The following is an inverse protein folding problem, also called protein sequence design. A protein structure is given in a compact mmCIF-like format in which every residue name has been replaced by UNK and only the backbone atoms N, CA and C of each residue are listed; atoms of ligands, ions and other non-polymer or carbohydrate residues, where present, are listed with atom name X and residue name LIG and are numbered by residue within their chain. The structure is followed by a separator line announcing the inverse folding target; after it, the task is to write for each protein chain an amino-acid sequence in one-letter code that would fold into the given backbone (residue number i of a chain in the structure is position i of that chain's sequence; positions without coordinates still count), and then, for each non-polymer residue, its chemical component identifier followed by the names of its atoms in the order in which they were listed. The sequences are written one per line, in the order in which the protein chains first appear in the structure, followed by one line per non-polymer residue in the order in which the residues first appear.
data_IF_325281012833
#
_entry.id   IF_325281012833
#
_cell.length_a   1.000
_cell.length_b   1.000
_cell.length_c   1.000
_cell.angle_alpha   90.00
_cell.angle_beta   90.00
_cell.angle_gamma   90.00
#
_symmetry.space_group_name_H-M   'P 1'
#
loop_
_entity.id
_entity.type
_entity.pdbx_description
1 polymer ?
2 non-polymer ?
3 non-polymer ?
4 water ?
#
# COMPACT_ATOMS: atom_id res chain seq x y z
N UNK A 1 9.64 16.44 -12.48
CA UNK A 1 8.89 15.40 -11.78
C UNK A 1 8.45 15.91 -10.41
N UNK A 2 7.64 15.11 -9.72
CA UNK A 2 7.11 15.50 -8.43
C UNK A 2 8.21 15.69 -7.39
N UNK A 3 7.90 16.49 -6.38
CA UNK A 3 8.78 16.69 -5.25
C UNK A 3 8.49 15.76 -4.10
N UNK A 4 7.55 14.84 -4.26
CA UNK A 4 7.09 13.96 -3.19
C UNK A 4 8.23 13.31 -2.42
N UNK A 5 8.26 13.54 -1.12
CA UNK A 5 9.20 12.87 -0.23
C UNK A 5 8.45 11.94 0.71
N UNK A 6 9.09 10.88 1.19
CA UNK A 6 8.46 10.08 2.24
C UNK A 6 8.16 10.97 3.45
N UNK A 7 6.95 10.86 3.96
CA UNK A 7 6.61 11.42 5.26
C UNK A 7 5.90 10.34 6.04
N UNK A 8 5.67 10.59 7.32
CA UNK A 8 4.93 9.65 8.13
C UNK A 8 4.00 10.43 9.03
N UNK A 9 3.24 9.71 9.85
CA UNK A 9 2.38 10.39 10.80
C UNK A 9 3.26 11.05 11.86
N UNK A 10 2.91 12.29 12.18
CA UNK A 10 3.52 13.03 13.27
C UNK A 10 2.99 12.46 14.57
N UNK A 11 3.82 11.83 15.41
CA UNK A 11 3.29 11.24 16.65
C UNK A 11 2.59 12.25 17.54
N UNK A 12 2.97 13.52 17.47
CA UNK A 12 2.36 14.53 18.33
C UNK A 12 1.03 15.02 17.80
N UNK A 13 0.63 14.59 16.60
CA UNK A 13 -0.64 14.98 16.01
C UNK A 13 -1.65 13.85 15.96
N UNK A 14 -1.31 12.70 16.52
CA UNK A 14 -2.14 11.51 16.36
C UNK A 14 -3.13 11.42 17.51
N UNK A 15 -4.39 11.16 17.19
CA UNK A 15 -5.40 10.92 18.21
C UNK A 15 -4.94 9.83 19.17
N UNK A 16 -5.22 10.04 20.45
CA UNK A 16 -4.77 9.13 21.51
C UNK A 16 -5.23 7.71 21.28
N UNK A 17 -6.37 7.51 20.62
CA UNK A 17 -6.96 6.18 20.52
C UNK A 17 -6.57 5.47 19.23
N UNK A 18 -5.72 6.07 18.41
CA UNK A 18 -5.17 5.41 17.24
C UNK A 18 -3.96 4.56 17.61
N UNK A 19 -3.89 3.37 17.02
CA UNK A 19 -2.70 2.53 17.09
C UNK A 19 -1.91 2.78 15.82
N UNK A 20 -0.64 3.15 15.97
CA UNK A 20 0.23 3.55 14.88
C UNK A 20 1.37 2.55 14.75
N UNK A 21 1.68 2.16 13.52
CA UNK A 21 2.82 1.26 13.33
C UNK A 21 4.12 1.99 13.62
N UNK A 22 5.19 1.21 13.84
CA UNK A 22 6.45 1.83 14.24
C UNK A 22 7.07 2.69 13.16
N UNK A 23 6.73 2.46 11.90
CA UNK A 23 7.24 3.30 10.83
C UNK A 23 6.33 4.49 10.55
N UNK A 24 5.26 4.65 11.32
CA UNK A 24 4.39 5.81 11.20
C UNK A 24 3.51 5.83 9.97
N UNK A 25 3.34 4.69 9.30
CA UNK A 25 2.60 4.67 8.03
C UNK A 25 1.25 3.98 8.12
N UNK A 26 0.96 3.29 9.20
CA UNK A 26 -0.31 2.62 9.39
C UNK A 26 -0.99 3.16 10.63
N UNK A 27 -2.29 3.41 10.53
CA UNK A 27 -3.06 3.87 11.66
C UNK A 27 -4.34 3.07 11.73
N UNK A 28 -4.73 2.71 12.95
CA UNK A 28 -5.82 1.79 13.16
C UNK A 28 -6.61 2.21 14.39
N UNK A 29 -7.93 2.10 14.30
CA UNK A 29 -8.81 2.23 15.45
C UNK A 29 -9.16 0.85 15.96
N UNK A 30 -8.96 0.62 17.26
CA UNK A 30 -9.31 -0.66 17.88
C UNK A 30 -10.77 -0.68 18.34
N UNK A 47 -17.21 10.86 17.22
CA UNK A 47 -15.82 11.13 17.50
C UNK A 47 -14.89 10.55 16.43
N UNK A 48 -14.31 11.44 15.64
CA UNK A 48 -13.37 11.01 14.61
C UNK A 48 -11.97 10.92 15.19
N UNK A 49 -11.14 10.10 14.56
CA UNK A 49 -9.77 9.86 15.01
C UNK A 49 -8.84 10.35 13.93
N UNK A 50 -8.24 11.51 14.15
CA UNK A 50 -7.41 12.16 13.15
C UNK A 50 -5.93 12.06 13.45
N UNK A 51 -5.14 12.15 12.38
CA UNK A 51 -3.69 12.20 12.48
C UNK A 51 -3.20 13.07 11.34
N UNK A 52 -2.00 13.62 11.50
CA UNK A 52 -1.45 14.50 10.49
C UNK A 52 -0.06 14.03 10.11
N UNK A 53 0.30 14.25 8.85
CA UNK A 53 1.64 13.95 8.41
C UNK A 53 2.64 14.89 9.04
N UNK A 54 3.89 14.43 9.14
CA UNK A 54 4.94 15.15 9.85
C UNK A 54 5.70 16.12 8.94
N UNK A 55 5.02 16.69 7.95
CA UNK A 55 5.64 17.65 7.04
C UNK A 55 4.61 18.74 6.75
N UNK A 56 5.06 19.99 6.78
CA UNK A 56 4.27 21.10 6.24
C UNK A 56 4.88 21.53 4.91
N UNK A 57 4.04 21.60 3.89
CA UNK A 57 4.45 21.84 2.52
C UNK A 57 4.12 23.27 2.15
N UNK A 58 5.09 23.99 1.60
CA UNK A 58 4.79 25.33 1.11
C UNK A 58 5.41 25.56 -0.28
N UNK A 59 5.67 24.49 -1.02
CA UNK A 59 6.28 24.62 -2.34
C UNK A 59 6.13 23.31 -3.07
N UNK A 60 6.27 23.38 -4.39
CA UNK A 60 6.40 22.18 -5.17
C UNK A 60 5.09 21.49 -5.46
N UNK A 61 5.23 20.25 -5.92
CA UNK A 61 4.12 19.40 -6.30
C UNK A 61 4.33 18.04 -5.66
N UNK A 62 3.31 17.52 -5.00
CA UNK A 62 3.47 16.33 -4.18
C UNK A 62 2.31 15.39 -4.42
N UNK A 63 2.62 14.10 -4.43
CA UNK A 63 1.60 13.07 -4.61
C UNK A 63 1.80 12.01 -3.55
N UNK A 64 0.71 11.63 -2.89
CA UNK A 64 0.75 10.47 -2.03
C UNK A 64 -0.55 9.71 -2.19
N UNK A 65 -0.54 8.48 -1.70
CA UNK A 65 -1.71 7.64 -1.77
C UNK A 65 -2.02 7.11 -0.39
N UNK A 66 -3.28 6.75 -0.21
CA UNK A 66 -3.75 6.17 1.04
C UNK A 66 -4.48 4.89 0.68
N UNK A 67 -4.16 3.81 1.38
CA UNK A 67 -4.89 2.56 1.26
C UNK A 67 -5.90 2.52 2.41
N UNK A 68 -7.18 2.49 2.05
CA UNK A 68 -8.26 2.53 3.04
C UNK A 68 -8.82 1.17 3.36
N UNK A 69 -8.58 0.18 2.50
CA UNK A 69 -9.07 -1.16 2.77
C UNK A 69 -10.58 -1.17 2.87
N UNK A 70 -11.07 -1.75 3.96
CA UNK A 70 -12.51 -1.88 4.18
C UNK A 70 -13.08 -0.75 5.02
N UNK A 71 -12.30 0.29 5.31
CA UNK A 71 -12.83 1.41 6.07
C UNK A 71 -14.00 2.05 5.33
N UNK A 72 -15.08 2.30 6.07
CA UNK A 72 -16.29 2.86 5.50
C UNK A 72 -16.52 4.31 5.90
N UNK A 73 -15.59 4.92 6.64
CA UNK A 73 -15.81 6.26 7.17
C UNK A 73 -14.44 6.86 7.44
N UNK A 74 -14.03 7.80 6.58
CA UNK A 74 -12.70 8.40 6.67
C UNK A 74 -12.75 9.74 5.95
N UNK A 75 -11.75 10.56 6.24
CA UNK A 75 -11.61 11.87 5.61
C UNK A 75 -10.12 12.11 5.43
N UNK A 76 -9.71 12.39 4.21
CA UNK A 76 -8.30 12.47 3.83
C UNK A 76 -8.07 13.76 3.08
N UNK A 77 -7.04 14.49 3.46
CA UNK A 77 -6.77 15.74 2.78
C UNK A 77 -5.58 16.49 3.31
N UNK A 78 -5.74 17.82 3.43
CA UNK A 78 -4.67 18.70 3.87
C UNK A 78 -5.27 19.75 4.81
N UNK A 79 -4.40 20.38 5.58
CA UNK A 79 -4.84 21.42 6.50
C UNK A 79 -3.75 22.46 6.69
N UNK A 80 -4.17 23.69 6.95
CA UNK A 80 -3.28 24.66 7.53
C UNK A 80 -3.07 24.33 9.00
N UNK A 81 -2.00 24.90 9.58
CA UNK A 81 -1.82 24.80 11.02
C UNK A 81 -2.99 25.40 11.78
N UNK A 82 -3.75 26.30 11.16
CA UNK A 82 -4.85 26.96 11.86
C UNK A 82 -6.07 26.08 12.04
N UNK A 83 -6.13 24.91 11.42
CA UNK A 83 -7.17 23.94 11.76
C UNK A 83 -6.88 23.40 13.15
N UNK A 84 -7.84 23.43 14.08
CA UNK A 84 -7.59 22.82 15.40
C UNK A 84 -7.27 21.34 15.25
N UNK A 85 -6.45 20.87 16.18
CA UNK A 85 -6.06 19.46 16.18
C UNK A 85 -7.29 18.56 16.14
N UNK A 86 -7.25 17.55 15.27
CA UNK A 86 -8.30 16.56 15.10
C UNK A 86 -9.54 17.15 14.44
N UNK A 87 -9.46 18.38 13.94
CA UNK A 87 -10.56 18.97 13.19
C UNK A 87 -10.14 19.10 11.75
N UNK A 88 -9.85 17.94 11.15
CA UNK A 88 -9.30 17.83 9.81
C UNK A 88 -10.30 17.11 8.90
N UNK A 89 -11.57 17.52 8.96
CA UNK A 89 -12.59 16.84 8.18
C UNK A 89 -13.38 17.85 7.36
N UNK A 90 -12.73 18.96 7.01
CA UNK A 90 -13.32 19.91 6.09
C UNK A 90 -14.39 20.80 6.67
N UNK A 91 -14.50 20.87 8.00
CA UNK A 91 -15.54 21.66 8.64
C UNK A 91 -15.02 23.00 9.14
N UNK A 92 -13.89 23.45 8.60
CA UNK A 92 -13.41 24.80 8.83
C UNK A 92 -12.72 25.28 7.56
N UNK A 93 -12.31 26.54 7.57
CA UNK A 93 -11.68 27.15 6.39
C UNK A 93 -10.21 26.76 6.25
N UNK A 94 -9.73 25.86 7.09
CA UNK A 94 -8.33 25.46 7.08
C UNK A 94 -8.16 23.98 6.76
N UNK A 95 -9.21 23.32 6.27
CA UNK A 95 -9.22 21.88 6.05
C UNK A 95 -9.93 21.58 4.75
N UNK A 96 -9.29 20.77 3.89
CA UNK A 96 -9.84 20.33 2.61
C UNK A 96 -9.72 18.82 2.59
N UNK A 97 -10.84 18.11 2.45
CA UNK A 97 -10.80 16.65 2.52
C UNK A 97 -11.65 16.00 1.44
N UNK A 98 -11.27 14.77 1.14
CA UNK A 98 -12.10 13.78 0.45
C UNK A 98 -12.60 12.83 1.53
N UNK A 99 -13.90 12.54 1.53
CA UNK A 99 -14.44 11.76 2.63
C UNK A 99 -15.42 10.71 2.13
N UNK A 100 -15.34 9.52 2.70
CA UNK A 100 -16.36 8.50 2.57
C UNK A 100 -17.14 8.41 3.87
N UNK A 101 -18.46 8.32 3.78
CA UNK A 101 -19.30 7.93 4.91
C UNK A 101 -20.29 6.90 4.37
N UNK A 102 -20.00 5.62 4.63
CA UNK A 102 -20.75 4.49 4.08
C UNK A 102 -20.67 4.48 2.56
N UNK A 103 -21.79 4.66 1.86
CA UNK A 103 -21.75 4.65 0.41
C UNK A 103 -21.67 6.04 -0.21
N UNK A 104 -21.59 7.09 0.59
CA UNK A 104 -21.55 8.46 0.09
C UNK A 104 -20.13 9.01 0.14
N UNK A 105 -19.65 9.51 -0.99
CA UNK A 105 -18.35 10.19 -1.08
C UNK A 105 -18.58 11.67 -1.32
N UNK A 106 -17.86 12.52 -0.58
CA UNK A 106 -17.95 13.95 -0.78
C UNK A 106 -16.54 14.53 -0.67
N UNK A 107 -16.39 15.74 -1.19
CA UNK A 107 -15.29 16.59 -0.79
C UNK A 107 -15.90 17.67 0.09
N UNK A 108 -15.13 18.13 1.06
CA UNK A 108 -15.67 19.06 2.04
C UNK A 108 -14.60 20.09 2.37
N UNK A 109 -15.04 21.34 2.44
CA UNK A 109 -14.17 22.43 2.86
C UNK A 109 -15.05 23.50 3.46
N UNK A 110 -14.58 24.14 4.52
CA UNK A 110 -15.31 25.26 5.13
C UNK A 110 -16.75 24.87 5.44
N UNK A 111 -16.96 23.62 5.84
CA UNK A 111 -18.26 23.09 6.25
C UNK A 111 -19.26 23.08 5.10
N UNK A 112 -18.78 23.02 3.87
CA UNK A 112 -19.63 22.80 2.70
C UNK A 112 -19.12 21.58 1.95
N UNK A 113 -20.03 20.72 1.53
CA UNK A 113 -19.64 19.49 0.88
C UNK A 113 -20.29 19.36 -0.48
N UNK A 114 -19.64 18.59 -1.34
CA UNK A 114 -20.14 18.31 -2.68
C UNK A 114 -19.98 16.82 -2.93
N UNK A 115 -21.05 16.18 -3.39
CA UNK A 115 -21.00 14.75 -3.67
C UNK A 115 -20.05 14.50 -4.83
N UNK A 116 -19.33 13.38 -4.75
CA UNK A 116 -18.37 12.97 -5.76
C UNK A 116 -18.77 11.59 -6.25
N UNK A 117 -18.82 11.42 -7.57
CA UNK A 117 -19.08 10.12 -8.16
C UNK A 117 -17.79 9.33 -8.17
N UNK A 118 -17.78 8.20 -7.46
CA UNK A 118 -16.59 7.37 -7.30
C UNK A 118 -16.95 5.97 -7.81
N UNK A 119 -16.10 5.35 -8.63
CA UNK A 119 -16.35 3.97 -9.07
C UNK A 119 -16.43 3.04 -7.87
N UNK A 120 -17.08 1.89 -8.02
CA UNK A 120 -17.24 0.98 -6.89
C UNK A 120 -15.90 0.43 -6.42
N UNK A 121 -15.86 0.08 -5.13
CA UNK A 121 -14.73 -0.62 -4.51
C UNK A 121 -13.45 0.22 -4.51
N UNK A 122 -13.60 1.49 -4.13
CA UNK A 122 -12.42 2.34 -3.94
C UNK A 122 -11.68 1.86 -2.70
N UNK A 123 -10.47 1.35 -2.91
CA UNK A 123 -9.65 0.91 -1.80
C UNK A 123 -8.42 1.77 -1.60
N UNK A 124 -8.18 2.72 -2.50
CA UNK A 124 -6.94 3.48 -2.52
C UNK A 124 -7.21 4.85 -3.12
N UNK A 125 -6.76 5.88 -2.42
CA UNK A 125 -7.00 7.26 -2.82
C UNK A 125 -5.67 7.91 -3.17
N UNK A 126 -5.63 8.60 -4.31
CA UNK A 126 -4.48 9.41 -4.67
C UNK A 126 -4.75 10.86 -4.30
N UNK A 127 -3.74 11.50 -3.71
CA UNK A 127 -3.84 12.88 -3.28
C UNK A 127 -2.72 13.65 -3.96
N UNK A 128 -3.08 14.60 -4.82
CA UNK A 128 -2.11 15.39 -5.54
C UNK A 128 -2.19 16.82 -5.04
N UNK A 129 -1.18 17.23 -4.29
CA UNK A 129 -1.07 18.60 -3.80
C UNK A 129 -0.13 19.35 -4.73
N UNK A 130 -0.72 20.16 -5.62
CA UNK A 130 0.12 21.03 -6.43
C UNK A 130 0.15 22.37 -5.69
N UNK A 131 1.07 22.48 -4.74
CA UNK A 131 1.10 23.68 -3.92
C UNK A 131 1.41 24.92 -4.75
N UNK A 132 2.42 24.81 -5.63
CA UNK A 132 2.80 25.94 -6.46
C UNK A 132 1.65 26.45 -7.31
N UNK A 133 0.83 25.54 -7.84
CA UNK A 133 -0.24 25.93 -8.74
C UNK A 133 -1.60 25.93 -8.06
N UNK A 134 -1.60 25.92 -6.73
CA UNK A 134 -2.79 26.25 -5.96
C UNK A 134 -3.94 25.29 -6.24
N UNK A 135 -3.63 23.99 -6.21
CA UNK A 135 -4.64 22.98 -6.42
C UNK A 135 -4.41 21.81 -5.48
N UNK A 136 -5.51 21.17 -5.11
CA UNK A 136 -5.49 19.90 -4.41
C UNK A 136 -6.44 18.99 -5.16
N UNK A 137 -5.95 17.84 -5.62
CA UNK A 137 -6.75 16.95 -6.46
C UNK A 137 -6.77 15.56 -5.86
N UNK A 138 -7.91 14.88 -6.01
CA UNK A 138 -8.08 13.53 -5.52
C UNK A 138 -8.31 12.58 -6.70
N UNK A 139 -7.72 11.40 -6.60
CA UNK A 139 -7.71 10.43 -7.68
C UNK A 139 -8.12 9.07 -7.19
N UNK A 140 -8.69 8.28 -8.09
CA UNK A 140 -8.88 6.84 -7.98
C UNK A 140 -7.79 6.20 -8.83
N UNK A 141 -6.60 5.96 -8.29
CA UNK A 141 -5.48 5.53 -9.16
C UNK A 141 -5.70 4.15 -9.76
N UNK A 142 -6.40 3.25 -9.07
CA UNK A 142 -6.68 1.94 -9.65
C UNK A 142 -7.39 2.06 -10.99
N UNK A 143 -8.26 3.06 -11.13
CA UNK A 143 -8.99 3.31 -12.36
C UNK A 143 -8.43 4.48 -13.15
N UNK A 144 -7.25 4.99 -12.78
CA UNK A 144 -6.60 6.10 -13.47
C UNK A 144 -7.58 7.26 -13.66
N UNK A 145 -8.26 7.62 -12.58
CA UNK A 145 -9.43 8.48 -12.67
C UNK A 145 -9.30 9.68 -11.75
N UNK A 146 -9.47 10.87 -12.32
CA UNK A 146 -9.58 12.09 -11.53
C UNK A 146 -10.95 12.13 -10.86
N UNK A 147 -10.97 12.44 -9.57
CA UNK A 147 -12.22 12.54 -8.82
C UNK A 147 -12.63 13.98 -8.54
N UNK A 148 -11.69 14.83 -8.13
CA UNK A 148 -12.05 16.19 -7.77
C UNK A 148 -10.79 17.04 -7.68
N UNK A 149 -10.90 18.31 -8.07
CA UNK A 149 -9.85 19.27 -7.83
C UNK A 149 -10.41 20.47 -7.09
N UNK A 150 -9.81 20.79 -5.95
CA UNK A 150 -9.99 22.07 -5.27
C UNK A 150 -9.03 23.08 -5.85
N UNK A 151 -9.54 24.25 -6.22
CA UNK A 151 -8.68 25.40 -6.45
C UNK A 151 -8.55 26.13 -5.13
N UNK A 152 -7.31 26.31 -4.67
CA UNK A 152 -7.03 26.90 -3.36
C UNK A 152 -5.83 27.81 -3.52
N UNK A 153 -6.00 29.11 -3.31
CA UNK A 153 -4.84 29.98 -3.23
C UNK A 153 -4.23 29.80 -1.84
N UNK A 154 -3.23 28.92 -1.72
CA UNK A 154 -2.68 28.61 -0.42
C UNK A 154 -2.00 29.84 0.18
N UNK A 155 -2.37 30.17 1.41
CA UNK A 155 -1.79 31.33 2.10
C UNK A 155 -0.90 30.92 3.25
N UNK A 156 -0.82 29.64 3.57
CA UNK A 156 0.00 29.10 4.64
C UNK A 156 0.49 27.75 4.16
N UNK A 157 1.52 27.19 4.80
CA UNK A 157 1.90 25.81 4.51
C UNK A 157 0.78 24.87 4.90
N UNK A 158 0.77 23.69 4.28
CA UNK A 158 -0.27 22.70 4.53
C UNK A 158 0.38 21.38 4.90
N UNK A 159 -0.30 20.63 5.77
CA UNK A 159 0.18 19.29 6.09
C UNK A 159 -0.84 18.27 5.62
N UNK A 160 -0.41 17.04 5.31
CA UNK A 160 -1.37 15.97 5.05
C UNK A 160 -2.12 15.63 6.32
N UNK A 161 -3.40 15.29 6.16
CA UNK A 161 -4.22 14.83 7.28
C UNK A 161 -4.97 13.57 6.91
N UNK A 162 -5.20 12.74 7.93
CA UNK A 162 -5.83 11.44 7.75
C UNK A 162 -6.73 11.20 8.94
N UNK A 163 -8.01 10.97 8.70
CA UNK A 163 -8.98 10.81 9.76
C UNK A 163 -9.84 9.60 9.48
N UNK A 164 -10.03 8.75 10.49
CA UNK A 164 -10.92 7.61 10.33
C UNK A 164 -11.91 7.59 11.48
N UNK A 165 -13.02 6.95 11.23
CA UNK A 165 -13.97 6.59 12.26
C UNK A 165 -14.00 5.09 12.52
N UNK A 166 -13.40 4.30 11.63
CA UNK A 166 -13.31 2.85 11.83
C UNK A 166 -12.18 2.30 10.96
N UNK A 167 -11.81 1.05 11.24
CA UNK A 167 -10.84 0.26 10.46
C UNK A 167 -9.50 0.99 10.48
N UNK A 168 -8.85 1.18 9.33
CA UNK A 168 -7.46 1.55 9.33
C UNK A 168 -7.10 2.18 7.99
N UNK A 169 -5.94 2.82 7.97
CA UNK A 169 -5.39 3.43 6.77
C UNK A 169 -3.91 3.13 6.72
N UNK A 170 -3.38 3.10 5.50
CA UNK A 170 -1.96 3.02 5.29
C UNK A 170 -1.54 4.14 4.35
N UNK A 171 -0.42 4.78 4.65
CA UNK A 171 0.07 5.93 3.90
C UNK A 171 1.18 5.48 2.96
N UNK A 172 1.03 5.83 1.68
CA UNK A 172 2.04 5.56 0.65
C UNK A 172 2.58 6.91 0.19
N UNK A 173 3.75 7.28 0.69
CA UNK A 173 4.35 8.57 0.39
C UNK A 173 5.70 8.40 -0.27
N UNK A 174 6.12 9.46 -0.99
CA UNK A 174 7.43 9.44 -1.62
C UNK A 174 7.58 8.49 -2.77
N UNK A 175 6.49 8.02 -3.32
CA UNK A 175 6.53 7.13 -4.46
C UNK A 175 6.18 7.89 -5.74
N UNK A 176 6.69 7.43 -6.88
CA UNK A 176 6.41 8.15 -8.14
C UNK A 176 4.92 8.19 -8.44
N UNK A 177 4.47 9.37 -8.86
CA UNK A 177 3.11 9.53 -9.35
C UNK A 177 2.83 8.48 -10.44
N UNK A 178 1.60 7.98 -10.55
CA UNK A 178 1.25 7.10 -11.66
C UNK A 178 1.36 7.87 -12.97
N UNK A 179 1.63 7.12 -14.05
CA UNK A 179 1.87 7.74 -15.35
C UNK A 179 0.69 8.59 -15.80
N UNK A 180 -0.54 8.19 -15.50
CA UNK A 180 -1.70 8.89 -16.04
C UNK A 180 -1.82 10.32 -15.51
N UNK A 181 -1.16 10.64 -14.40
CA UNK A 181 -1.16 12.00 -13.88
C UNK A 181 0.07 12.75 -14.36
N UNK B 2 19.92 0.01 -6.33
CA UNK B 2 18.98 -1.06 -6.59
C UNK B 2 18.29 -0.91 -7.95
N UNK B 3 17.85 -2.03 -8.50
CA UNK B 3 17.33 -2.10 -9.86
C UNK B 3 15.82 -2.16 -9.93
N UNK B 4 15.12 -1.94 -8.80
CA UNK B 4 13.71 -2.30 -8.66
C UNK B 4 12.88 -1.94 -9.88
N UNK B 5 12.75 -2.89 -10.79
CA UNK B 5 11.91 -2.71 -11.96
C UNK B 5 10.44 -2.74 -11.55
N UNK B 6 9.66 -1.71 -11.88
CA UNK B 6 8.22 -1.77 -11.59
C UNK B 6 7.56 -2.90 -12.35
N UNK B 7 6.50 -3.44 -11.77
CA UNK B 7 5.75 -4.49 -12.44
C UNK B 7 4.30 -4.44 -11.98
N UNK B 8 3.45 -5.14 -12.72
CA UNK B 8 2.04 -5.29 -12.43
C UNK B 8 1.71 -6.77 -12.35
N UNK B 9 0.49 -7.04 -11.89
CA UNK B 9 -0.01 -8.41 -11.93
C UNK B 9 -0.32 -8.80 -13.36
N UNK B 10 0.15 -9.97 -13.76
CA UNK B 10 0.02 -10.46 -15.13
C UNK B 10 -1.34 -11.10 -15.35
N UNK B 11 -2.23 -10.47 -16.13
CA UNK B 11 -3.53 -11.07 -16.39
C UNK B 11 -3.44 -12.44 -17.06
N UNK B 12 -2.39 -12.68 -17.85
CA UNK B 12 -2.20 -13.98 -18.49
C UNK B 12 -1.86 -15.07 -17.47
N UNK B 13 -1.32 -14.71 -16.32
CA UNK B 13 -0.86 -15.69 -15.35
C UNK B 13 -1.68 -15.68 -14.08
N UNK B 14 -2.81 -14.99 -14.05
CA UNK B 14 -3.59 -14.79 -12.84
C UNK B 14 -4.84 -15.65 -12.87
N UNK B 15 -5.13 -16.28 -11.74
CA UNK B 15 -6.28 -17.17 -11.64
C UNK B 15 -7.57 -16.44 -12.00
N UNK B 16 -8.48 -17.15 -12.67
CA UNK B 16 -9.71 -16.54 -13.16
C UNK B 16 -10.62 -16.08 -12.04
N UNK B 17 -10.52 -16.69 -10.86
CA UNK B 17 -11.34 -16.28 -9.71
C UNK B 17 -10.84 -15.00 -9.06
N UNK B 18 -9.78 -14.39 -9.60
CA UNK B 18 -9.23 -13.14 -9.08
C UNK B 18 -9.60 -12.00 -10.00
N UNK B 19 -10.07 -10.91 -9.42
CA UNK B 19 -10.31 -9.68 -10.15
C UNK B 19 -9.13 -8.74 -9.92
N UNK B 20 -8.48 -8.33 -11.01
CA UNK B 20 -7.34 -7.41 -10.96
C UNK B 20 -7.84 -6.00 -11.26
N UNK B 21 -7.32 -5.02 -10.52
CA UNK B 21 -7.66 -3.62 -10.80
C UNK B 21 -7.15 -3.22 -12.18
N UNK B 22 -7.73 -2.15 -12.71
CA UNK B 22 -7.33 -1.68 -14.03
C UNK B 22 -5.86 -1.27 -14.09
N UNK B 23 -5.25 -0.90 -12.97
CA UNK B 23 -3.84 -0.51 -12.97
C UNK B 23 -2.92 -1.67 -12.64
N UNK B 24 -3.45 -2.87 -12.45
CA UNK B 24 -2.66 -4.06 -12.26
C UNK B 24 -1.97 -4.18 -10.92
N UNK B 25 -2.32 -3.34 -9.94
CA UNK B 25 -1.64 -3.35 -8.66
C UNK B 25 -2.46 -3.97 -7.53
N UNK B 26 -3.76 -4.22 -7.75
CA UNK B 26 -4.64 -4.76 -6.73
C UNK B 26 -5.32 -6.00 -7.27
N UNK B 27 -5.51 -6.99 -6.40
CA UNK B 27 -6.30 -8.15 -6.77
C UNK B 27 -7.15 -8.56 -5.58
N UNK B 28 -8.32 -9.12 -5.88
CA UNK B 28 -9.22 -9.62 -4.85
C UNK B 28 -10.01 -10.78 -5.44
N UNK B 29 -10.41 -11.71 -4.57
CA UNK B 29 -11.19 -12.83 -5.05
C UNK B 29 -12.58 -12.36 -5.42
N UNK B 30 -13.03 -12.77 -6.60
CA UNK B 30 -14.34 -12.35 -7.08
C UNK B 30 -15.47 -13.04 -6.32
N UNK B 46 -7.53 -27.13 -5.69
CA UNK B 46 -6.50 -26.96 -4.67
C UNK B 46 -6.85 -25.84 -3.68
N UNK B 47 -7.67 -24.89 -4.12
CA UNK B 47 -8.13 -23.81 -3.27
C UNK B 47 -7.28 -22.57 -3.23
N UNK B 48 -6.12 -22.57 -3.87
CA UNK B 48 -5.23 -21.42 -3.89
C UNK B 48 -5.40 -20.67 -5.20
N UNK B 49 -5.52 -19.35 -5.11
CA UNK B 49 -5.70 -18.49 -6.28
C UNK B 49 -4.47 -17.61 -6.41
N UNK B 50 -3.64 -17.93 -7.39
CA UNK B 50 -2.34 -17.32 -7.54
C UNK B 50 -2.31 -16.34 -8.69
N UNK B 51 -1.44 -15.34 -8.54
CA UNK B 51 -1.13 -14.38 -9.59
C UNK B 51 0.37 -14.22 -9.65
N UNK B 52 0.88 -13.96 -10.85
CA UNK B 52 2.30 -13.71 -11.07
C UNK B 52 2.50 -12.29 -11.56
N UNK B 53 3.63 -11.69 -11.17
CA UNK B 53 4.03 -10.43 -11.76
C UNK B 53 4.29 -10.56 -13.25
N UNK B 54 4.30 -9.42 -13.93
CA UNK B 54 4.47 -9.42 -15.39
C UNK B 54 5.92 -9.17 -15.79
N UNK B 55 6.87 -9.51 -14.94
CA UNK B 55 8.29 -9.43 -15.28
C UNK B 55 8.99 -10.68 -14.76
N UNK B 56 10.05 -11.06 -15.46
CA UNK B 56 11.00 -12.03 -14.96
C UNK B 56 12.32 -11.32 -14.71
N UNK B 57 12.98 -11.69 -13.62
CA UNK B 57 14.18 -11.03 -13.14
C UNK B 57 15.32 -12.03 -13.19
N UNK B 58 16.45 -11.62 -13.75
CA UNK B 58 17.63 -12.48 -13.75
C UNK B 58 18.90 -11.71 -13.42
N UNK B 59 18.79 -10.56 -12.75
CA UNK B 59 19.95 -9.79 -12.32
C UNK B 59 19.47 -8.68 -11.40
N UNK B 60 20.42 -8.07 -10.70
CA UNK B 60 20.12 -6.90 -9.90
C UNK B 60 19.53 -7.25 -8.56
N UNK B 61 19.12 -6.19 -7.86
CA UNK B 61 18.50 -6.28 -6.55
C UNK B 61 17.18 -5.52 -6.62
N UNK B 62 16.11 -6.18 -6.16
CA UNK B 62 14.76 -5.66 -6.33
C UNK B 62 14.01 -5.75 -5.01
N UNK B 63 13.22 -4.71 -4.72
CA UNK B 63 12.42 -4.69 -3.51
C UNK B 63 11.01 -4.33 -3.90
N UNK B 64 10.04 -5.10 -3.40
CA UNK B 64 8.66 -4.72 -3.52
C UNK B 64 7.96 -5.05 -2.22
N UNK B 65 6.81 -4.42 -2.02
CA UNK B 65 6.01 -4.69 -0.84
C UNK B 65 4.65 -5.15 -1.26
N UNK B 66 4.01 -5.87 -0.35
CA UNK B 66 2.65 -6.36 -0.56
C UNK B 66 1.83 -5.90 0.63
N UNK B 67 0.68 -5.31 0.36
CA UNK B 67 -0.25 -4.93 1.41
C UNK B 67 -1.31 -6.01 1.48
N UNK B 68 -1.33 -6.74 2.60
CA UNK B 68 -2.25 -7.86 2.79
C UNK B 68 -3.43 -7.53 3.67
N UNK B 69 -3.36 -6.45 4.44
CA UNK B 69 -4.47 -6.12 5.33
C UNK B 69 -4.70 -7.23 6.34
N UNK B 70 -5.96 -7.65 6.45
CA UNK B 70 -6.37 -8.64 7.44
C UNK B 70 -6.41 -10.05 6.87
N UNK B 71 -5.86 -10.27 5.68
CA UNK B 71 -5.82 -11.59 5.09
C UNK B 71 -5.14 -12.56 6.06
N UNK B 72 -5.75 -13.73 6.25
CA UNK B 72 -5.22 -14.72 7.18
C UNK B 72 -4.55 -15.89 6.48
N UNK B 73 -4.57 -15.93 5.15
CA UNK B 73 -4.08 -17.10 4.42
C UNK B 73 -3.52 -16.61 3.08
N UNK B 74 -2.21 -16.68 2.91
CA UNK B 74 -1.61 -16.26 1.65
C UNK B 74 -0.22 -16.85 1.53
N UNK B 75 0.34 -16.73 0.32
CA UNK B 75 1.70 -17.15 0.03
C UNK B 75 2.28 -16.17 -0.98
N UNK B 76 3.39 -15.55 -0.62
CA UNK B 76 4.00 -14.49 -1.41
C UNK B 76 5.45 -14.86 -1.66
N UNK B 77 5.89 -14.78 -2.90
CA UNK B 77 7.28 -15.09 -3.14
C UNK B 77 7.69 -14.91 -4.58
N UNK B 78 8.46 -15.88 -5.09
CA UNK B 78 8.99 -15.84 -6.44
C UNK B 78 8.95 -17.26 -7.00
N UNK B 79 9.02 -17.35 -8.32
CA UNK B 79 9.04 -18.67 -8.95
C UNK B 79 9.79 -18.62 -10.28
N UNK B 80 10.45 -19.74 -10.59
CA UNK B 80 10.91 -19.99 -11.94
C UNK B 80 9.72 -20.25 -12.86
N UNK B 81 9.95 -20.11 -14.16
CA UNK B 81 8.94 -20.54 -15.12
C UNK B 81 8.67 -22.03 -15.00
N UNK B 82 9.62 -22.81 -14.46
CA UNK B 82 9.43 -24.25 -14.32
C UNK B 82 8.41 -24.59 -13.24
N UNK B 83 7.96 -23.63 -12.45
CA UNK B 83 6.81 -23.83 -11.58
C UNK B 83 5.55 -23.69 -12.42
N UNK B 84 4.67 -24.68 -12.45
CA UNK B 84 3.44 -24.58 -13.26
C UNK B 84 2.58 -23.41 -12.80
N UNK B 85 1.75 -22.94 -13.73
CA UNK B 85 0.83 -21.85 -13.43
C UNK B 85 -0.01 -22.17 -12.20
N UNK B 86 -0.10 -21.20 -11.28
CA UNK B 86 -0.91 -21.32 -10.07
C UNK B 86 -0.37 -22.35 -9.09
N UNK B 87 0.89 -22.75 -9.22
CA UNK B 87 1.50 -23.63 -8.25
C UNK B 87 2.65 -22.88 -7.57
N UNK B 88 2.29 -21.83 -6.83
CA UNK B 88 3.26 -20.89 -6.30
C UNK B 88 3.11 -20.78 -4.78
N UNK B 89 3.10 -21.92 -4.11
CA UNK B 89 2.96 -21.95 -2.65
C UNK B 89 4.12 -22.73 -2.04
N UNK B 90 5.25 -22.78 -2.75
CA UNK B 90 6.44 -23.37 -2.19
C UNK B 90 6.44 -24.88 -2.17
N UNK B 91 5.58 -25.52 -2.96
CA UNK B 91 5.44 -26.96 -2.95
C UNK B 91 6.06 -27.61 -4.18
N UNK B 92 7.02 -26.93 -4.80
CA UNK B 92 7.88 -27.54 -5.81
C UNK B 92 9.24 -26.87 -5.72
N UNK B 93 10.18 -27.35 -6.50
CA UNK B 93 11.56 -26.87 -6.44
C UNK B 93 11.73 -25.55 -7.15
N UNK B 94 10.65 -24.96 -7.66
CA UNK B 94 10.71 -23.73 -8.42
C UNK B 94 9.94 -22.59 -7.77
N UNK B 95 9.52 -22.77 -6.52
CA UNK B 95 8.66 -21.79 -5.83
C UNK B 95 9.20 -21.57 -4.44
N UNK B 96 9.47 -20.31 -4.10
CA UNK B 96 9.89 -19.90 -2.76
C UNK B 96 8.84 -18.92 -2.25
N UNK B 97 8.27 -19.17 -1.08
CA UNK B 97 7.23 -18.28 -0.57
C UNK B 97 7.37 -18.05 0.93
N UNK B 98 6.89 -16.89 1.35
CA UNK B 98 6.53 -16.58 2.72
C UNK B 98 5.03 -16.75 2.84
N UNK B 99 4.58 -17.51 3.84
CA UNK B 99 3.18 -17.89 3.87
C UNK B 99 2.60 -17.70 5.26
N UNK B 100 1.40 -17.15 5.30
CA UNK B 100 0.64 -17.03 6.53
C UNK B 100 -0.51 -18.00 6.52
N UNK B 101 -0.73 -18.68 7.64
CA UNK B 101 -1.97 -19.41 7.90
C UNK B 101 -2.35 -19.12 9.35
N UNK B 102 -3.31 -18.22 9.54
CA UNK B 102 -3.73 -17.73 10.86
C UNK B 102 -2.51 -17.13 11.54
N UNK B 103 -2.12 -17.58 12.73
CA UNK B 103 -0.99 -17.00 13.43
C UNK B 103 0.32 -17.70 13.10
N UNK B 104 0.30 -18.67 12.19
CA UNK B 104 1.48 -19.44 11.85
C UNK B 104 2.06 -18.89 10.55
N UNK B 105 3.30 -18.46 10.62
CA UNK B 105 4.05 -17.98 9.46
C UNK B 105 5.17 -18.95 9.18
N UNK B 106 5.33 -19.32 7.92
CA UNK B 106 6.44 -20.16 7.48
C UNK B 106 7.01 -19.59 6.20
N UNK B 107 8.24 -19.98 5.92
CA UNK B 107 8.75 -19.93 4.56
C UNK B 107 8.72 -21.36 4.05
N UNK B 108 8.49 -21.51 2.76
CA UNK B 108 8.35 -22.84 2.19
C UNK B 108 8.99 -22.88 0.82
N UNK B 109 9.71 -23.96 0.56
CA UNK B 109 10.28 -24.22 -0.74
C UNK B 109 10.41 -25.72 -0.89
N UNK B 110 10.03 -26.25 -2.06
CA UNK B 110 10.09 -27.69 -2.34
C UNK B 110 9.47 -28.51 -1.19
N UNK B 111 8.33 -28.07 -0.71
CA UNK B 111 7.55 -28.75 0.34
C UNK B 111 8.32 -28.89 1.64
N UNK B 112 9.32 -28.03 1.86
CA UNK B 112 10.03 -27.94 3.11
C UNK B 112 9.73 -26.57 3.72
N UNK B 113 9.22 -26.57 4.93
CA UNK B 113 8.85 -25.30 5.53
C UNK B 113 9.59 -25.09 6.85
N UNK B 114 9.82 -23.81 7.16
CA UNK B 114 10.44 -23.42 8.41
C UNK B 114 9.58 -22.34 9.04
N UNK B 115 9.29 -22.49 10.33
CA UNK B 115 8.51 -21.49 11.03
C UNK B 115 9.29 -20.18 11.09
N UNK B 116 8.57 -19.07 10.96
CA UNK B 116 9.14 -17.73 11.06
C UNK B 116 8.40 -17.00 12.16
N UNK B 117 9.14 -16.41 13.09
CA UNK B 117 8.49 -15.61 14.12
C UNK B 117 8.20 -14.23 13.56
N UNK B 118 6.95 -13.79 13.68
CA UNK B 118 6.51 -12.52 13.10
C UNK B 118 5.81 -11.73 14.20
N UNK B 119 6.10 -10.45 14.37
CA UNK B 119 5.40 -9.65 15.35
C UNK B 119 3.92 -9.59 15.01
N UNK B 120 3.06 -9.37 16.01
CA UNK B 120 1.63 -9.34 15.74
C UNK B 120 1.26 -8.25 14.75
N UNK B 121 0.11 -8.45 14.10
CA UNK B 121 -0.53 -7.44 13.27
C UNK B 121 0.32 -7.12 12.04
N UNK B 122 0.86 -8.14 11.40
CA UNK B 122 1.55 -7.96 10.14
C UNK B 122 0.55 -7.67 9.03
N UNK B 123 0.63 -6.47 8.45
CA UNK B 123 -0.30 -6.04 7.42
C UNK B 123 0.36 -5.85 6.08
N UNK B 124 1.69 -5.83 6.04
CA UNK B 124 2.44 -5.49 4.85
C UNK B 124 3.74 -6.28 4.88
N UNK B 125 4.09 -6.86 3.75
CA UNK B 125 5.27 -7.72 3.66
C UNK B 125 6.24 -7.09 2.65
N UNK B 126 7.51 -7.03 3.02
CA UNK B 126 8.55 -6.60 2.12
C UNK B 126 9.26 -7.81 1.53
N UNK B 127 9.54 -7.74 0.23
CA UNK B 127 10.20 -8.82 -0.49
C UNK B 127 11.45 -8.24 -1.13
N UNK B 128 12.60 -8.74 -0.73
CA UNK B 128 13.88 -8.28 -1.26
C UNK B 128 14.50 -9.42 -2.05
N UNK B 129 14.52 -9.28 -3.37
CA UNK B 129 15.12 -10.26 -4.26
C UNK B 129 16.48 -9.71 -4.67
N UNK B 130 17.54 -10.20 -4.03
CA UNK B 130 18.91 -9.83 -4.38
C UNK B 130 19.45 -10.93 -5.30
N UNK B 131 19.09 -10.81 -6.58
CA UNK B 131 19.39 -11.88 -7.52
C UNK B 131 20.90 -12.07 -7.66
N UNK B 132 21.65 -10.97 -7.75
CA UNK B 132 23.09 -11.06 -7.96
C UNK B 132 23.80 -11.66 -6.76
N UNK B 133 23.23 -11.53 -5.57
CA UNK B 133 23.86 -12.05 -4.36
C UNK B 133 23.14 -13.27 -3.81
N UNK B 134 22.28 -13.89 -4.62
CA UNK B 134 21.76 -15.22 -4.31
C UNK B 134 20.95 -15.24 -3.01
N UNK B 135 20.10 -14.24 -2.85
CA UNK B 135 19.28 -14.15 -1.66
C UNK B 135 17.87 -13.70 -2.01
N UNK B 136 16.90 -14.28 -1.31
CA UNK B 136 15.52 -13.81 -1.28
C UNK B 136 15.17 -13.59 0.18
N UNK B 137 14.82 -12.36 0.54
CA UNK B 137 14.60 -12.02 1.94
C UNK B 137 13.21 -11.45 2.12
N UNK B 138 12.61 -11.76 3.26
CA UNK B 138 11.29 -11.24 3.61
C UNK B 138 11.42 -10.35 4.84
N UNK B 139 10.64 -9.26 4.82
CA UNK B 139 10.71 -8.21 5.83
C UNK B 139 9.32 -7.85 6.33
N UNK B 140 9.29 -7.36 7.57
CA UNK B 140 8.14 -6.72 8.19
C UNK B 140 8.49 -5.24 8.20
N UNK B 141 8.18 -4.50 7.13
CA UNK B 141 8.68 -3.10 7.05
C UNK B 141 8.11 -2.18 8.12
N UNK B 142 6.87 -2.41 8.55
CA UNK B 142 6.30 -1.57 9.59
C UNK B 142 7.18 -1.58 10.84
N UNK B 143 7.82 -2.72 11.12
CA UNK B 143 8.72 -2.85 12.25
C UNK B 143 10.18 -2.82 11.84
N UNK B 144 10.47 -2.51 10.58
CA UNK B 144 11.85 -2.43 10.07
C UNK B 144 12.61 -3.72 10.39
N UNK B 145 11.94 -4.85 10.17
CA UNK B 145 12.38 -6.11 10.75
C UNK B 145 12.61 -7.16 9.67
N UNK B 146 13.81 -7.72 9.65
CA UNK B 146 14.09 -8.87 8.81
C UNK B 146 13.39 -10.12 9.36
N UNK B 147 12.71 -10.87 8.49
CA UNK B 147 12.00 -12.07 8.93
C UNK B 147 12.72 -13.36 8.54
N UNK B 148 13.22 -13.44 7.31
CA UNK B 148 13.85 -14.66 6.84
C UNK B 148 14.59 -14.38 5.55
N UNK B 149 15.70 -15.09 5.35
CA UNK B 149 16.44 -15.04 4.09
C UNK B 149 16.64 -16.45 3.58
N UNK B 150 16.17 -16.70 2.34
CA UNK B 150 16.59 -17.86 1.56
C UNK B 150 17.92 -17.57 0.90
N UNK B 151 18.90 -18.46 1.09
CA UNK B 151 20.12 -18.44 0.30
C UNK B 151 19.89 -19.36 -0.89
N UNK B 152 19.81 -18.78 -2.09
CA UNK B 152 19.46 -19.52 -3.30
C UNK B 152 20.37 -19.05 -4.42
N UNK B 153 21.13 -19.97 -4.99
CA UNK B 153 21.85 -19.66 -6.22
C UNK B 153 20.87 -19.84 -7.36
N UNK B 154 20.28 -18.74 -7.82
CA UNK B 154 19.24 -18.82 -8.83
C UNK B 154 19.81 -19.29 -10.14
N UNK B 155 19.13 -20.23 -10.77
CA UNK B 155 19.60 -20.84 -12.01
C UNK B 155 18.66 -20.57 -13.17
N UNK B 156 17.57 -19.84 -12.94
CA UNK B 156 16.66 -19.39 -13.98
C UNK B 156 16.15 -18.03 -13.60
N UNK B 157 15.55 -17.29 -14.53
CA UNK B 157 14.86 -16.05 -14.16
C UNK B 157 13.71 -16.34 -13.23
N UNK B 158 13.38 -15.36 -12.38
CA UNK B 158 12.32 -15.54 -11.41
C UNK B 158 11.29 -14.43 -11.58
N UNK B 159 10.06 -14.77 -11.27
CA UNK B 159 8.98 -13.79 -11.34
C UNK B 159 8.25 -13.73 -10.00
N UNK B 160 7.75 -12.56 -9.64
CA UNK B 160 7.01 -12.44 -8.37
C UNK B 160 5.71 -13.23 -8.45
N UNK B 161 5.35 -13.86 -7.33
CA UNK B 161 4.09 -14.59 -7.25
C UNK B 161 3.32 -14.18 -6.00
N UNK B 162 1.99 -14.21 -6.11
CA UNK B 162 1.11 -13.79 -5.04
C UNK B 162 -0.09 -14.71 -5.04
N UNK B 163 -0.30 -15.42 -3.93
CA UNK B 163 -1.38 -16.38 -3.86
C UNK B 163 -2.21 -16.11 -2.61
N UNK B 164 -3.53 -16.06 -2.79
CA UNK B 164 -4.43 -15.82 -1.70
C UNK B 164 -5.58 -16.80 -1.78
N UNK B 165 -6.34 -16.85 -0.69
CA UNK B 165 -7.62 -17.55 -0.61
C UNK B 165 -8.78 -16.58 -0.77
N UNK B 166 -8.80 -15.51 0.02
CA UNK B 166 -9.89 -14.54 -0.04
C UNK B 166 -9.31 -13.15 0.20
N UNK B 167 -10.20 -12.20 0.39
CA UNK B 167 -9.87 -10.80 0.66
C UNK B 167 -8.99 -10.30 -0.51
N UNK B 168 -8.01 -9.47 -0.25
CA UNK B 168 -7.38 -8.75 -1.33
C UNK B 168 -5.90 -8.58 -1.04
N UNK B 169 -5.22 -7.91 -1.95
CA UNK B 169 -3.79 -7.79 -1.93
C UNK B 169 -3.43 -6.64 -2.86
N UNK B 170 -2.49 -5.80 -2.44
CA UNK B 170 -1.98 -4.76 -3.31
C UNK B 170 -0.48 -4.85 -3.39
N UNK B 171 0.08 -4.64 -4.59
CA UNK B 171 1.53 -4.70 -4.78
C UNK B 171 2.08 -3.30 -4.93
N UNK B 172 3.19 -3.06 -4.24
CA UNK B 172 3.96 -1.81 -4.27
C UNK B 172 5.31 -2.16 -4.87
N UNK B 173 5.47 -1.91 -6.16
CA UNK B 173 6.66 -2.34 -6.89
C UNK B 173 7.48 -1.14 -7.33
N UNK B 174 8.69 -1.44 -7.82
CA UNK B 174 9.62 -0.42 -8.24
C UNK B 174 10.19 0.40 -7.11
N UNK B 175 10.28 -0.18 -5.89
CA UNK B 175 10.58 0.56 -4.69
C UNK B 175 12.09 0.65 -4.47
N UNK B 176 12.57 1.79 -3.97
CA UNK B 176 13.93 1.81 -3.42
C UNK B 176 13.98 0.94 -2.18
N UNK B 177 15.16 0.40 -1.90
CA UNK B 177 15.36 -0.33 -0.66
C UNK B 177 15.01 0.58 0.51
N UNK B 178 14.18 0.13 1.45
CA UNK B 178 13.89 0.97 2.62
C UNK B 178 15.18 1.23 3.37
N UNK B 179 15.20 2.35 4.11
CA UNK B 179 16.43 2.81 4.73
C UNK B 179 17.01 1.77 5.67
N UNK B 180 16.15 0.94 6.28
CA UNK B 180 16.62 -0.02 7.28
C UNK B 180 17.27 -1.26 6.67
N UNK B 181 17.08 -1.51 5.37
CA UNK B 181 17.58 -2.75 4.76
C UNK B 181 19.09 -2.69 4.59
X LIG C 1 -0.58 22.24 18.62
X LIG C 1 -0.91 23.00 17.46
X LIG C 1 -1.68 21.21 18.88
X LIG C 1 -1.63 20.21 17.86
X LIG D 1 -5.96 -1.53 4.53
X LIG D 1 -5.06 -2.61 4.82
X LIG D 1 -5.41 -0.26 5.17
X LIG D 1 -4.72 -0.63 6.39
X LIG E 1 -11.77 31.16 1.55
X LIG E 1 -12.32 29.77 1.26
X LIG E 1 -11.31 28.77 1.59
X LIG E 1 -13.56 29.50 2.13
X LIG E 1 -12.69 29.67 -0.23
X LIG E 1 -11.47 29.81 -1.12
X LIG E 1 -10.52 28.81 -0.81
X LIG E 1 -11.83 29.74 -2.60
#
# INVERSE_FOLDING_TARGET
SMNSQPFKLDPKMTHKKLKISNDGLQMEKDESSLKKSHTPERFSGTGCYGAAGNIFIDSGCHYWEVVMGSSTWYAIGIAYKSAPKNEWIGKNASSWVFSRCNSNFVVRHNNKEMLVDVPPHLKRLGVLLDYDNNMLSFYDPANSLHLHTFDVTFILPVCPTFTIWNKSLMILSGLPAPDFIDYPERQECN
SMNSQPFKLDPKMTHKKLKISNDGLQMEKDESSLKKSHTPERFSGTGCYGAAGNIFIDSGCHYWEVVMGSSTWYAIGIAYKSAPKNEWIGKNASSWVFSRCNSNFVVRHNNKEMLVDVPPHLKRLGVLLDYDNNMLSFYDPANSLHLHTFDVTFILPVCPTFTIWNKSLMILSGLPAPDFIDYPERQECN
EDO C1 O1 C2 O2
EDO C1 O1 C2 O2
MPD C1 C2 O2 CM C3 C4 O4 C5
#
